data_IF_716710227735
#
_entry.id   IF_716710227735
#
_cell.length_a   1.000
_cell.length_b   1.000
_cell.length_c   1.000
_cell.angle_alpha   90.00
_cell.angle_beta   90.00
_cell.angle_gamma   90.00
#
_symmetry.space_group_name_H-M   'P 1'
#
loop_
_entity.id
_entity.type
_entity.pdbx_description
1 polymer ?
#
# COMPACT_ATOMS: atom_id res chain seq x y z
N UNK A 1 8.90 9.85 5.59
CA UNK A 1 8.73 10.30 4.78
C UNK A 1 7.45 10.77 4.39
N UNK A 2 7.08 11.60 3.78
CA UNK A 2 5.93 12.51 3.11
C UNK A 2 4.83 11.46 2.08
N UNK A 3 3.68 11.96 2.30
CA UNK A 3 2.56 10.93 1.26
C UNK A 3 3.38 10.49 -0.25
N UNK A 4 3.95 11.47 -0.69
CA UNK A 4 4.18 11.80 -2.17
C UNK A 4 5.30 10.78 -2.24
N UNK A 5 6.42 11.21 -1.66
CA UNK A 5 8.02 10.15 -0.98
C UNK A 5 7.49 8.86 -1.30
N UNK A 6 6.67 8.60 -0.61
CA UNK A 6 6.07 7.15 -0.64
C UNK A 6 5.43 6.79 -1.88
N UNK A 7 4.89 7.30 -2.52
CA UNK A 7 3.93 6.83 -3.90
C UNK A 7 5.34 6.77 -4.76
N UNK A 8 6.50 7.63 -4.81
CA UNK A 8 7.32 7.58 -5.90
C UNK A 8 8.18 6.72 -6.03
N UNK A 9 8.61 6.01 -4.22
CA UNK A 9 9.09 4.57 -4.13
C UNK A 9 8.75 3.33 -4.24
N UNK A 10 7.08 3.68 -4.31
CA UNK A 10 6.04 1.98 -4.90
C UNK A 10 5.85 2.36 -6.08
N UNK A 11 5.72 3.51 -6.43
CA UNK A 11 5.78 3.58 -8.39
C UNK A 11 6.37 2.57 -8.97
N UNK A 12 7.26 1.62 -8.66
CA UNK A 12 7.98 0.44 -9.37
C UNK A 12 6.69 -0.89 -8.99
N UNK A 13 5.73 -0.48 -7.98
CA UNK A 13 5.11 -1.71 -7.97
C UNK A 13 3.82 -1.79 -8.51
N UNK A 14 3.53 -0.61 -8.92
CA UNK A 14 2.08 -0.66 -10.04
C UNK A 14 2.51 -1.25 -11.54
N UNK A 15 1.31 -2.09 -11.80
CA UNK A 15 1.15 -3.19 -12.20
C UNK A 15 1.65 -4.00 -12.44
N UNK A 16 2.63 -4.78 -11.12
CA UNK A 16 2.77 -6.12 -10.81
C UNK A 16 1.74 -6.78 -9.99
N UNK A 17 1.46 -7.71 -10.07
CA UNK A 17 0.65 -8.66 -8.78
C UNK A 17 0.48 -8.31 -7.55
N UNK A 18 -0.12 -8.10 -6.99
CA UNK A 18 0.18 -8.03 -5.67
C UNK A 18 -0.21 -9.74 -4.73
N UNK A 19 0.89 -9.36 -3.82
CA UNK A 19 1.33 -10.86 -2.83
C UNK A 19 0.83 -10.25 -1.71
N UNK A 20 1.24 -11.16 -0.74
CA UNK A 20 1.05 -10.62 0.57
C UNK A 20 2.13 -9.92 1.37
N UNK A 21 3.43 -10.62 0.83
CA UNK A 21 4.49 -10.34 0.65
C UNK A 21 5.23 -9.49 0.35
N UNK A 22 4.28 -8.62 -0.83
CA UNK A 22 4.65 -7.32 -0.56
C UNK A 22 4.91 -6.28 0.67
N UNK A 23 3.85 -6.32 1.23
CA UNK A 23 3.21 -5.32 2.84
C UNK A 23 4.45 -5.35 3.44
N UNK A 24 5.42 -6.38 3.65
CA UNK A 24 6.59 -6.08 4.42
C UNK A 24 7.40 -5.12 3.55
N UNK A 25 7.87 -5.67 2.47
CA UNK A 25 8.57 -4.98 1.83
C UNK A 25 8.13 -3.30 1.34
N UNK A 26 6.60 -2.98 1.51
CA UNK A 26 6.53 -1.47 1.87
C UNK A 26 6.23 -1.02 3.40
N UNK A 27 6.56 -1.84 3.82
CA UNK A 27 6.82 -1.67 5.39
C UNK A 27 8.40 -1.12 5.87
N UNK A 28 9.68 -1.91 4.81
CA UNK A 28 10.50 -1.82 5.12
C UNK A 28 10.78 -0.17 4.51
N UNK A 29 10.25 -0.12 2.97
CA UNK A 29 10.77 0.76 2.16
C UNK A 29 9.97 1.86 3.37
N UNK A 30 8.50 1.90 3.65
CA UNK A 30 8.13 3.48 3.69
C UNK A 30 8.41 3.46 4.73
N UNK A 31 8.88 2.80 6.29
CA UNK A 31 8.70 2.70 7.64
C UNK A 31 7.58 2.88 8.21
N UNK A 32 6.57 2.60 6.99
CA UNK A 32 4.98 2.79 8.26
C UNK A 32 4.26 1.00 8.21
N UNK A 33 4.48 0.74 9.38
CA UNK A 33 4.08 -0.42 9.80
C UNK A 33 2.48 -0.68 9.91
N UNK A 34 1.57 -0.61 9.46
CA UNK A 34 0.43 -0.38 9.01
C UNK A 34 -0.08 -0.41 7.21
N UNK A 35 0.02 -1.71 6.87
CA UNK A 35 -0.32 -1.82 5.30
C UNK A 35 -1.35 -2.61 5.31
N UNK A 36 -2.44 -2.53 4.76
CA UNK A 36 -3.53 -3.29 4.13
C UNK A 36 -3.49 -3.32 2.93
N UNK A 37 -3.66 -4.73 2.86
CA UNK A 37 -4.32 -5.56 1.30
C UNK A 37 -5.58 -4.89 1.15
N UNK A 38 -5.38 -5.07 -0.61
CA UNK A 38 -6.99 -5.15 -1.16
C UNK A 38 -8.35 -5.35 -0.57
N UNK A 39 -8.04 -6.87 -0.43
CA UNK A 39 -9.43 -7.22 0.06
C UNK A 39 -8.92 -7.55 1.76
N UNK A 40 -8.01 -6.68 2.50
CA UNK A 40 -8.74 -6.39 4.27
C UNK A 40 -9.34 -5.38 4.15
N UNK A 41 -10.24 -6.02 5.58
CA UNK A 41 -10.82 -5.02 6.35
C UNK A 41 -10.19 -4.14 7.31
N UNK A 42 -10.42 -3.17 7.05
CA UNK A 42 -9.64 -1.89 7.85
C UNK A 42 -11.06 -1.25 8.59
N UNK A 43 -10.59 -0.91 10.07
CA UNK A 43 -11.57 -0.22 10.52
C UNK A 43 -11.40 1.51 10.04
N UNK A 44 -12.35 2.09 10.18
CA UNK A 44 -12.56 3.84 9.61
C UNK A 44 -12.22 4.38 10.43
N UNK A 45 -11.22 4.32 11.50
CA UNK A 45 -10.85 5.31 12.04
C UNK A 45 -9.95 5.82 11.42
N UNK A 46 -9.24 7.14 11.41
CA UNK A 46 -8.20 7.97 10.89
C UNK A 46 -7.16 7.19 11.24
N UNK A 47 -5.62 6.95 10.38
CA UNK A 47 -4.78 6.09 10.73
C UNK A 47 -3.95 7.19 9.95
N UNK A 48 -2.55 8.06 10.06
CA UNK A 48 -1.78 8.80 9.52
C UNK A 48 -0.53 7.67 8.80
N UNK A 49 -0.48 6.83 9.66
CA UNK A 49 0.37 5.74 9.13
C UNK A 49 0.06 4.70 8.15
N UNK A 50 -1.41 4.97 8.16
CA UNK A 50 -1.95 3.86 6.81
C UNK A 50 -1.60 3.59 5.49
N UNK A 51 -1.30 2.76 5.02
CA UNK A 51 -1.07 2.67 3.50
C UNK A 51 -2.01 1.59 3.16
N UNK A 52 -2.85 1.83 2.25
CA UNK A 52 -3.84 1.25 1.40
C UNK A 52 -3.17 0.53 -0.01
N UNK A 53 -3.13 -0.61 0.15
CA UNK A 53 -2.91 -1.04 -1.55
C UNK A 53 -4.66 -1.29 -2.32
N UNK A 54 -4.03 -0.26 -3.67
CA UNK A 54 -5.51 -0.75 -4.52
C UNK A 54 -5.00 -1.73 -5.43
N UNK A 55 -5.77 -2.71 -5.74
CA UNK A 55 -5.73 -3.70 -7.20
C UNK A 55 -6.69 -3.79 -7.43
N UNK A 56 -6.65 -4.12 -9.01
CA UNK A 56 -7.71 -4.13 -10.10
C UNK A 56 -8.52 -5.98 -9.48
N UNK A 57 -9.18 -6.27 -10.63
CA UNK A 57 -9.83 -7.10 -10.84
C UNK A 57 -9.02 -8.17 -10.67
N UNK A 58 -7.58 -8.00 -11.34
CA UNK A 58 -6.90 -9.28 -11.86
C UNK A 58 -6.12 -9.57 -10.58
N UNK A 59 -6.03 -8.77 -9.61
CA UNK A 59 -5.20 -8.27 -8.14
C UNK A 59 -3.93 -7.76 -8.53
N UNK A 60 -4.09 -6.80 -9.99
CA UNK A 60 -2.42 -6.26 -10.41
C UNK A 60 -2.78 -4.68 -9.59
N UNK A 61 -1.40 -4.33 -8.93
CA UNK A 61 -1.50 -3.10 -8.21
C UNK A 61 -1.35 -2.00 -8.94
N UNK A 62 -2.90 -1.21 -8.62
CA UNK A 62 -3.08 0.04 -9.67
C UNK A 62 -2.61 1.44 -8.77
N UNK A 63 -2.40 1.38 -8.13
CA UNK A 63 -1.54 2.61 -6.69
C UNK A 63 -2.23 2.11 -5.03
N UNK A 64 -1.98 3.22 -4.27
CA UNK A 64 -1.78 3.59 -2.78
C UNK A 64 -2.62 4.53 -2.36
N UNK A 65 -3.52 4.62 -1.46
CA UNK A 65 -4.16 5.30 -0.87
C UNK A 65 -3.58 5.34 0.72
N UNK A 66 -4.04 6.75 1.44
CA UNK A 66 -3.59 7.18 2.65
C UNK A 66 -4.62 7.73 3.56
N UNK A 67 -5.42 7.20 4.22
CA UNK A 67 -6.64 7.59 4.75
C UNK A 67 -6.56 7.31 6.54
#
# INVERSE_FOLDING_TARGET
MNNDEILQSLAHLIGTPYEPSVKGTITEITGRPRVVGPNEMSTHEYDATRIHINTDANQLIQGFSFN
#
